data_IF_831154063988
#
_entry.id   IF_831154063988
#
_cell.length_a   1.000
_cell.length_b   1.000
_cell.length_c   1.000
_cell.angle_alpha   90.00
_cell.angle_beta   90.00
_cell.angle_gamma   90.00
#
_symmetry.space_group_name_H-M   'P 1'
#
loop_
_entity.id
_entity.type
_entity.pdbx_description
1 polymer ?
#
# COMPACT_ATOMS: atom_id res chain seq x y z
N UNK A 1 18.93 -21.03 -6.60
CA UNK A 1 18.69 -20.62 -7.56
C UNK A 1 20.07 -19.29 -7.00
N UNK A 2 21.11 -18.74 -7.84
CA UNK A 2 22.03 -17.27 -7.11
C UNK A 2 21.32 -16.06 -6.55
N UNK A 3 21.38 -15.44 -5.67
CA UNK A 3 20.88 -14.01 -5.27
C UNK A 3 22.36 -13.63 -5.09
N UNK A 4 22.22 -12.02 -5.27
CA UNK A 4 23.36 -10.89 -4.37
C UNK A 4 22.53 -10.73 -3.04
N UNK A 5 22.80 -10.83 -1.71
CA UNK A 5 22.13 -9.67 -0.96
C UNK A 5 23.20 -8.72 -0.18
N UNK A 6 22.31 -7.80 0.24
CA UNK A 6 23.26 -6.23 0.87
C UNK A 6 22.24 -5.97 1.87
N UNK A 7 23.04 -6.05 3.41
CA UNK A 7 22.23 -5.35 4.26
C UNK A 7 22.22 -3.52 4.29
N UNK A 8 21.13 -2.92 4.09
CA UNK A 8 20.79 -1.71 4.88
C UNK A 8 20.39 -1.39 5.81
N UNK A 9 20.90 0.16 6.06
CA UNK A 9 20.48 0.63 7.56
C UNK A 9 19.91 1.62 7.93
N UNK A 10 18.84 2.42 8.62
CA UNK A 10 18.87 3.32 9.22
C UNK A 10 19.43 3.92 10.50
N UNK A 11 20.59 4.37 10.95
CA UNK A 11 21.00 4.57 12.06
C UNK A 11 21.74 5.97 12.66
N UNK A 12 21.67 6.41 13.30
CA UNK A 12 22.27 7.53 13.76
C UNK A 12 23.10 7.43 14.75
N UNK A 13 24.39 8.88 15.70
CA UNK A 13 24.79 8.60 16.63
C UNK A 13 23.98 8.32 17.89
N UNK A 14 22.87 9.00 17.96
CA UNK A 14 21.88 8.89 19.15
C UNK A 14 22.01 7.14 19.43
N UNK A 15 22.02 6.39 18.70
CA UNK A 15 21.66 5.03 18.42
C UNK A 15 23.10 4.51 18.54
N UNK A 16 24.21 4.15 17.75
CA UNK A 16 25.56 3.74 18.11
C UNK A 16 26.48 4.43 19.12
N UNK A 17 26.20 5.65 19.11
CA UNK A 17 27.17 6.27 20.32
C UNK A 17 28.39 6.97 19.57
N UNK A 18 28.83 6.81 18.47
CA UNK A 18 29.66 7.67 17.84
C UNK A 18 29.22 8.60 16.39
N UNK A 19 30.28 9.13 15.79
CA UNK A 19 29.42 10.20 14.72
C UNK A 19 29.37 9.26 13.70
N UNK A 20 28.09 9.06 13.05
CA UNK A 20 27.92 8.65 12.11
C UNK A 20 26.19 8.92 11.59
N UNK A 21 25.77 8.88 10.40
CA UNK A 21 24.93 8.90 9.76
C UNK A 21 24.58 8.13 8.68
N UNK A 22 23.37 7.20 8.92
CA UNK A 22 23.20 5.93 7.44
C UNK A 22 21.97 6.35 7.36
N UNK A 23 21.51 6.06 6.32
CA UNK A 23 20.27 6.21 5.75
C UNK A 23 20.26 5.29 3.93
N UNK A 24 20.94 4.22 4.37
CA UNK A 24 21.33 3.06 2.80
C UNK A 24 19.83 2.59 2.79
N UNK A 25 19.32 2.21 3.53
CA UNK A 25 17.44 1.91 2.82
C UNK A 25 17.24 2.91 2.18
N UNK A 26 16.63 4.10 2.45
CA UNK A 26 16.27 5.07 1.14
C UNK A 26 17.00 4.83 -0.06
N UNK A 27 18.29 5.18 0.22
CA UNK A 27 18.89 5.07 -1.18
C UNK A 27 18.78 3.58 -1.95
N UNK A 28 18.72 2.31 -1.80
CA UNK A 28 18.47 1.20 -1.57
C UNK A 28 16.72 1.11 -2.31
N UNK A 29 16.01 1.56 -1.60
CA UNK A 29 14.47 1.93 -2.21
C UNK A 29 14.28 2.91 -3.31
N UNK A 30 15.09 4.34 -3.60
CA UNK A 30 15.19 4.74 -4.61
C UNK A 30 15.95 4.40 -6.22
N UNK A 31 16.88 3.25 -6.02
CA UNK A 31 17.53 2.77 -6.60
C UNK A 31 16.76 1.75 -7.25
N UNK A 32 16.33 1.33 -6.18
CA UNK A 32 15.20 -0.44 -7.08
C UNK A 32 14.08 0.49 -7.71
N UNK A 33 13.55 1.61 -7.36
CA UNK A 33 12.19 2.09 -8.12
C UNK A 33 12.45 3.00 -9.59
N UNK A 34 13.68 3.78 -9.16
CA UNK A 34 14.25 3.94 -10.53
C UNK A 34 14.71 3.27 -11.36
N UNK A 35 15.34 1.98 -11.49
CA UNK A 35 15.90 0.71 -12.28
C UNK A 35 14.63 -0.14 -12.26
N UNK A 36 13.54 0.04 -11.98
CA UNK A 36 12.44 -1.17 -12.24
C UNK A 36 12.34 -0.96 -13.68
N UNK A 37 11.77 -1.89 -14.15
CA UNK A 37 11.49 -1.79 -15.90
C UNK A 37 10.15 -1.87 -15.94
N UNK A 38 9.50 -2.52 -15.12
CA UNK A 38 7.58 -3.49 -15.69
C UNK A 38 7.18 -3.26 -14.68
N UNK A 39 7.93 -3.29 -13.35
CA UNK A 39 6.81 -3.02 -11.80
C UNK A 39 7.50 -2.56 -11.11
N UNK A 40 6.73 -1.32 -9.88
CA UNK A 40 6.97 -1.69 -8.59
C UNK A 40 5.85 -2.31 -7.82
N UNK A 41 5.80 -3.27 -7.28
CA UNK A 41 5.44 -3.91 -5.78
C UNK A 41 5.65 -3.70 -4.82
N UNK A 42 4.65 -2.90 -3.58
CA UNK A 42 5.03 -2.61 -2.40
C UNK A 42 3.62 -3.04 -1.42
N UNK A 43 4.27 -3.63 -0.15
CA UNK A 43 3.47 -3.74 0.66
C UNK A 43 4.08 -2.86 1.79
N UNK A 44 3.50 -1.68 2.46
CA UNK A 44 4.01 -1.11 3.33
C UNK A 44 2.98 -0.53 4.73
N UNK A 45 2.97 -0.99 5.95
CA UNK A 45 2.17 -0.35 6.56
C UNK A 45 2.23 1.11 6.67
N UNK A 46 3.10 1.87 6.29
CA UNK A 46 3.32 3.30 6.32
C UNK A 46 3.45 3.88 4.83
N UNK A 47 2.76 4.83 4.01
CA UNK A 47 2.94 5.41 3.31
C UNK A 47 2.78 6.74 2.97
N UNK A 48 4.07 7.57 4.01
CA UNK A 48 3.83 9.20 4.17
C UNK A 48 5.38 9.41 3.27
N UNK A 49 4.87 10.47 2.05
CA UNK A 49 6.18 10.37 1.34
C UNK A 49 6.22 12.51 1.51
N UNK A 50 4.84 13.20 1.69
CA UNK A 50 4.82 14.42 1.46
C UNK A 50 4.60 15.09 3.02
N UNK A 51 5.41 15.11 3.64
CA UNK A 51 5.23 15.69 5.19
C UNK A 51 6.48 16.87 5.22
N UNK A 52 6.62 17.76 5.34
CA UNK A 52 7.20 19.23 6.17
C UNK A 52 8.27 19.03 4.79
N UNK A 53 9.89 18.95 5.82
CA UNK A 53 10.83 18.78 4.56
C UNK A 53 10.98 16.92 5.36
N UNK A 54 10.54 16.12 4.28
CA UNK A 54 10.29 14.78 4.36
C UNK A 54 11.04 14.49 2.62
N UNK A 55 12.24 15.59 1.98
CA UNK A 55 12.58 15.51 0.78
C UNK A 55 14.01 14.93 1.73
N UNK A 56 14.55 14.26 0.78
CA UNK A 56 15.81 14.51 0.93
C UNK A 56 16.59 14.41 -0.75
N UNK A 57 18.11 14.53 -0.43
CA UNK A 57 18.78 15.29 -1.12
C UNK A 57 18.45 14.18 -2.00
N UNK A 58 18.45 14.10 -3.57
CA UNK A 58 18.83 13.32 -4.82
C UNK A 58 20.06 13.49 -4.83
N UNK A 59 20.97 12.44 -5.46
CA UNK A 59 22.61 12.32 -4.94
C UNK A 59 23.35 12.68 -6.49
N UNK A 60 22.89 13.12 -7.44
CA UNK A 60 22.82 13.27 -9.33
C UNK A 60 22.41 14.75 -9.12
N UNK A 61 21.35 15.53 -8.65
CA UNK A 61 21.00 16.54 -9.04
C UNK A 61 21.57 17.30 -7.75
N UNK A 62 21.10 16.98 -6.95
CA UNK A 62 21.78 17.84 -5.07
C UNK A 62 20.35 18.04 -4.55
N UNK A 63 19.42 18.16 -5.37
CA UNK A 63 18.03 18.97 -5.16
C UNK A 63 17.28 18.28 -3.90
N UNK A 64 16.16 18.80 -3.04
CA UNK A 64 15.49 18.34 -2.68
C UNK A 64 14.78 17.09 -3.72
N UNK A 65 14.31 15.61 -2.88
CA UNK A 65 13.51 14.97 -3.85
C UNK A 65 12.65 13.91 -2.53
N UNK A 66 11.07 13.69 -2.89
CA UNK A 66 10.70 12.88 -1.58
C UNK A 66 10.33 11.03 -2.44
N UNK A 67 10.13 10.36 -1.73
CA UNK A 67 10.23 9.32 -2.26
C UNK A 67 8.53 8.70 -3.13
N UNK A 68 7.67 10.02 -2.80
CA UNK A 68 6.69 10.16 -3.85
C UNK A 68 7.16 10.56 -5.00
N UNK A 69 8.34 11.56 -5.28
CA UNK A 69 8.88 12.17 -6.49
C UNK A 69 9.53 10.92 -7.36
N UNK A 70 10.10 10.06 -6.33
CA UNK A 70 10.98 8.77 -7.56
C UNK A 70 9.80 7.94 -7.74
N UNK A 71 8.76 7.73 -7.14
CA UNK A 71 7.81 6.98 -7.82
C UNK A 71 7.33 8.06 -9.45
N UNK A 72 6.82 9.19 -8.94
CA UNK A 72 6.33 9.98 -10.32
C UNK A 72 7.14 10.21 -11.47
N UNK A 73 8.55 10.22 -10.78
CA UNK A 73 9.81 10.36 -11.77
C UNK A 73 9.87 9.23 -12.54
N UNK A 74 9.72 7.98 -12.24
CA UNK A 74 9.71 6.75 -12.48
C UNK A 74 8.20 6.47 -13.65
N UNK A 75 7.29 6.63 -12.98
CA UNK A 75 6.41 6.69 -14.21
C UNK A 75 6.40 7.53 -15.41
N UNK A 76 6.95 8.74 -14.91
CA UNK A 76 6.99 10.02 -16.35
C UNK A 76 8.10 9.31 -17.22
N UNK A 77 9.21 8.34 -16.26
CA UNK A 77 10.18 7.81 -17.59
C UNK A 77 9.57 6.81 -18.60
N UNK A 78 8.47 5.99 -17.59
CA UNK A 78 7.75 4.97 -18.42
C UNK A 78 7.14 5.64 -19.92
N UNK A 79 6.42 6.52 -19.38
CA UNK A 79 5.21 7.55 -19.93
C UNK A 79 6.09 8.03 -21.20
N UNK A 80 6.99 8.46 -21.20
CA UNK A 80 7.91 9.12 -22.40
C UNK A 80 8.66 8.02 -22.92
N UNK A 81 9.00 7.06 -22.85
CA UNK A 81 9.37 5.66 -23.84
C UNK A 81 7.90 4.67 -24.14
N UNK A 82 6.48 5.28 -23.76
CA UNK A 82 5.92 4.65 -24.52
C UNK A 82 5.61 3.11 -23.83
N UNK A 83 6.49 2.67 -22.76
CA UNK A 83 5.89 1.61 -22.20
C UNK A 83 5.34 1.33 -20.92
N UNK A 84 4.96 -0.24 -20.99
CA UNK A 84 3.51 -0.61 -20.12
C UNK A 84 4.36 -0.32 -18.91
N UNK A 85 4.50 -0.02 -17.40
CA UNK A 85 4.49 0.30 -16.41
C UNK A 85 3.47 0.39 -15.05
N UNK A 86 4.04 -0.62 -14.42
CA UNK A 86 2.64 -0.56 -12.96
C UNK A 86 3.46 -0.41 -11.65
N UNK A 87 2.90 -0.11 -11.13
CA UNK A 87 3.08 0.28 -9.61
C UNK A 87 2.00 -0.39 -8.61
N UNK A 88 1.93 -1.00 -7.60
CA UNK A 88 0.93 -1.86 -6.92
C UNK A 88 1.15 -1.42 -5.82
N UNK A 89 0.78 -0.83 -4.46
CA UNK A 89 0.88 -0.84 -3.09
C UNK A 89 -0.39 -1.31 -2.13
N UNK A 90 0.19 -1.72 -1.73
CA UNK A 90 -0.72 -2.16 -0.64
C UNK A 90 -0.80 -2.08 1.03
N UNK A 91 -1.68 -1.18 1.10
CA UNK A 91 -2.05 -0.99 2.21
C UNK A 91 -2.78 -1.10 3.24
N UNK A 92 -2.46 -1.50 4.54
CA UNK A 92 -3.84 -1.41 5.92
C UNK A 92 -4.78 -0.58 5.38
N UNK A 93 -5.82 -0.73 5.35
CA UNK A 93 -7.46 -0.19 5.02
C UNK A 93 -7.70 1.38 6.33
N UNK A 94 -6.75 0.74 7.54
CA UNK A 94 -6.71 2.32 8.04
C UNK A 94 -5.53 1.74 9.20
N UNK A 95 -4.69 2.57 9.61
CA UNK A 95 -3.26 2.58 10.62
C UNK A 95 -4.09 1.68 11.90
N UNK A 96 -3.13 1.42 12.48
CA UNK A 96 -3.34 0.54 13.92
C UNK A 96 -3.88 1.29 15.18
N UNK A 97 -5.12 1.31 15.53
CA UNK A 97 -5.77 1.75 16.79
C UNK A 97 -7.02 2.29 15.81
N UNK A 98 -8.19 3.17 16.68
CA UNK A 98 -9.11 3.40 16.72
C UNK A 98 -9.32 4.60 15.52
N UNK A 99 -9.80 4.26 14.31
CA UNK A 99 -9.67 5.30 13.31
C UNK A 99 -10.02 6.71 13.47
N UNK A 100 -11.26 6.71 14.86
CA UNK A 100 -11.85 8.11 15.14
C UNK A 100 -11.05 8.47 15.94
N UNK A 101 -9.90 8.23 16.19
CA UNK A 101 -8.58 8.89 17.34
C UNK A 101 -8.24 10.15 16.79
N UNK A 102 -7.64 11.16 16.96
CA UNK A 102 -6.65 12.31 16.63
C UNK A 102 -5.73 11.79 15.88
N UNK A 103 -4.88 10.89 17.06
CA UNK A 103 -3.71 10.43 16.35
C UNK A 103 -4.15 9.63 14.89
N UNK A 104 -4.53 8.50 14.53
CA UNK A 104 -5.03 7.95 14.03
C UNK A 104 -5.34 8.83 12.48
N UNK A 105 -6.11 9.55 12.69
CA UNK A 105 -6.37 10.68 12.00
C UNK A 105 -5.08 11.27 10.84
N UNK A 106 -4.87 11.77 11.45
CA UNK A 106 -3.16 12.25 11.28
C UNK A 106 -2.15 11.92 10.18
N UNK A 107 -2.38 10.40 10.96
CA UNK A 107 -1.56 9.41 9.95
C UNK A 107 -1.81 9.10 8.71
N UNK A 108 -3.58 9.31 8.43
CA UNK A 108 -4.25 8.55 7.32
C UNK A 108 -3.95 10.26 6.55
N UNK A 109 -4.24 11.43 7.27
CA UNK A 109 -3.90 12.55 6.83
C UNK A 109 -3.05 12.74 5.79
N UNK A 110 -1.78 12.06 6.54
CA UNK A 110 -0.34 12.37 5.28
C UNK A 110 -0.02 11.06 4.51
N UNK A 111 -0.91 10.39 5.03
CA UNK A 111 -0.41 9.30 4.10
C UNK A 111 -1.86 9.47 2.43
N UNK A 112 -3.17 10.41 2.67
CA UNK A 112 -3.91 10.69 1.83
C UNK A 112 -3.21 11.80 0.92
N UNK A 113 -2.64 12.78 1.86
CA UNK A 113 -1.87 13.69 1.29
C UNK A 113 -0.90 13.49 0.39
N UNK A 114 -0.21 12.11 0.88
CA UNK A 114 0.83 11.60 -0.30
C UNK A 114 0.04 10.45 -1.63
N UNK A 115 -0.80 9.85 -1.25
CA UNK A 115 -1.18 9.47 -2.46
C UNK A 115 -2.32 10.36 -3.44
N UNK A 116 -2.71 11.19 -2.60
CA UNK A 116 -3.49 12.67 -3.80
C UNK A 116 -2.12 13.42 -4.19
N UNK A 117 -1.17 13.47 -4.02
CA UNK A 117 -0.07 14.35 -5.16
C UNK A 117 0.68 13.41 -5.78
N UNK A 118 0.54 11.73 -5.82
CA UNK A 118 1.03 11.18 -6.64
C UNK A 118 0.03 10.88 -8.17
N UNK A 119 -1.10 10.85 -7.35
CA UNK A 119 -2.21 11.11 -8.32
C UNK A 119 -2.61 12.57 -9.31
N UNK A 120 -1.85 13.48 -8.50
CA UNK A 120 -2.54 14.72 -9.24
C UNK A 120 -1.32 15.13 -10.26
N UNK A 121 -0.02 14.40 -9.87
CA UNK A 121 0.97 14.53 -10.87
C UNK A 121 1.33 13.56 -11.88
N UNK A 122 0.51 12.28 -11.83
CA UNK A 122 0.34 11.44 -13.13
C UNK A 122 -0.81 11.86 -13.43
N UNK A 123 -1.70 11.96 -12.92
CA UNK A 123 -3.28 12.81 -13.88
C UNK A 123 -2.54 14.23 -14.89
N UNK A 124 -1.69 15.24 -14.31
CA UNK A 124 -1.05 15.92 -14.82
C UNK A 124 -0.46 15.86 -16.21
N UNK A 125 0.89 14.67 -16.20
CA UNK A 125 1.65 14.27 -16.83
C UNK A 125 0.31 13.78 -18.33
N UNK A 126 -0.46 12.91 -17.99
CA UNK A 126 -1.12 11.77 -19.01
C UNK A 126 -2.40 12.91 -19.70
N UNK A 127 -2.66 14.26 -19.17
CA UNK A 127 -3.65 15.06 -19.61
C UNK A 127 -3.72 15.30 -20.79
N UNK A 128 -4.74 14.98 -21.78
CA UNK A 128 -5.17 14.93 -23.09
C UNK A 128 -4.98 13.42 -23.51
N UNK A 129 -4.23 12.70 -22.83
CA UNK A 129 -4.22 11.32 -23.49
C UNK A 129 -5.23 10.12 -22.82
N UNK A 130 -6.10 8.95 -23.76
CA UNK A 130 -6.71 8.28 -23.49
C UNK A 130 -6.76 7.18 -22.38
N UNK A 131 -5.55 7.62 -20.90
CA UNK A 131 -5.21 7.28 -19.89
C UNK A 131 -5.05 8.12 -18.83
N UNK A 132 -5.43 7.72 -17.35
CA UNK A 132 -5.06 8.49 -16.34
C UNK A 132 -3.84 7.51 -15.40
N UNK A 133 -4.04 8.17 -14.16
CA UNK A 133 -3.39 7.62 -12.75
C UNK A 133 -3.19 6.57 -12.21
N UNK A 134 -4.54 5.71 -12.80
CA UNK A 134 -5.36 4.31 -12.72
C UNK A 134 -3.90 3.52 -13.57
N UNK A 135 -4.06 3.92 -14.79
CA UNK A 135 -3.15 3.04 -15.80
C UNK A 135 -1.42 2.70 -15.11
N UNK A 136 -0.68 3.93 -14.34
CA UNK A 136 0.54 3.71 -13.92
C UNK A 136 -0.05 2.86 -12.28
N UNK A 137 -0.67 3.76 -11.57
CA UNK A 137 -0.83 3.63 -10.06
C UNK A 137 -1.92 2.74 -9.67
N UNK A 138 -1.90 1.93 -8.75
CA UNK A 138 -2.99 1.13 -8.00
C UNK A 138 -2.89 0.97 -6.62
N UNK A 139 -3.68 1.65 -5.77
CA UNK A 139 -3.85 1.34 -4.25
C UNK A 139 -4.86 0.16 -3.70
N UNK A 140 -3.94 -0.84 -3.09
CA UNK A 140 -5.03 -1.76 -2.46
C UNK A 140 -5.04 -2.14 -1.21
N UNK A 141 -5.73 -2.60 0.00
CA UNK A 141 -5.92 -3.45 1.12
C UNK A 141 -6.22 -4.82 1.03
N UNK A 142 -6.06 -5.40 1.97
CA UNK A 142 -6.56 -6.69 2.37
C UNK A 142 -7.60 -7.01 3.38
N UNK A 143 -8.63 -7.89 3.28
CA UNK A 143 -9.43 -7.55 3.91
C UNK A 143 -9.72 -9.41 4.76
N UNK A 144 -10.45 -9.55 5.50
CA UNK A 144 -11.03 -11.24 5.79
C UNK A 144 -12.47 -11.14 6.14
N UNK A 145 -13.42 -11.97 6.53
CA UNK A 145 -14.31 -12.23 7.06
C UNK A 145 -14.47 -13.94 7.75
N UNK A 146 -14.94 -13.92 8.85
CA UNK A 146 -15.41 -15.17 9.27
C UNK A 146 -17.11 -15.33 9.75
N UNK A 147 -17.22 -16.45 10.28
CA UNK A 147 -18.98 -16.84 11.02
C UNK A 147 -18.70 -17.03 12.07
N UNK A 148 -18.93 -15.85 13.11
CA UNK A 148 -19.20 -16.43 14.25
C UNK A 148 -20.10 -15.51 15.51
N UNK A 149 -20.45 -16.63 16.17
CA UNK A 149 -22.00 -16.41 16.75
C UNK A 149 -22.73 -16.25 16.26
N UNK A 150 -23.01 -17.00 15.46
CA UNK A 150 -24.31 -16.77 14.19
C UNK A 150 -24.46 -15.64 13.51
N UNK A 151 -22.87 -14.72 12.97
CA UNK A 151 -22.97 -13.31 12.42
C UNK A 151 -21.82 -13.69 11.42
N UNK A 152 -21.51 -13.43 10.45
CA UNK A 152 -20.73 -12.90 9.50
C UNK A 152 -20.21 -11.54 10.16
N UNK A 153 -18.98 -11.92 10.65
CA UNK A 153 -18.15 -10.89 10.81
C UNK A 153 -16.83 -10.43 10.04
N UNK A 154 -16.59 -9.11 9.92
CA UNK A 154 -15.17 -8.73 8.92
C UNK A 154 -14.47 -7.66 9.30
N UNK A 155 -12.63 -7.77 8.81
CA UNK A 155 -11.83 -6.91 9.51
C UNK A 155 -10.77 -6.89 8.56
N UNK A 156 -10.06 -5.90 8.34
CA UNK A 156 -8.88 -5.70 8.24
C UNK A 156 -7.76 -6.97 8.34
N UNK A 157 -6.99 -7.34 6.94
CA UNK A 157 -5.92 -7.63 7.13
C UNK A 157 -4.98 -6.80 7.31
N UNK A 158 -4.38 -6.55 8.75
CA UNK A 158 -3.66 -5.61 8.95
C UNK A 158 -1.97 -5.81 7.96
N UNK A 159 -1.84 -5.28 7.59
CA UNK A 159 -0.70 -5.23 6.19
C UNK A 159 0.67 -4.28 7.20
N UNK A 160 1.36 -5.40 8.07
CA UNK A 160 2.54 -4.63 8.64
C UNK A 160 3.63 -5.48 8.16
N UNK A 161 3.76 -5.28 6.72
CA UNK A 161 5.17 -5.80 6.20
C UNK A 161 5.62 -4.50 5.57
N UNK A 162 7.39 -4.69 5.31
CA UNK A 162 7.77 -3.59 4.60
C UNK A 162 8.76 -3.78 3.63
N UNK A 163 7.76 -4.19 2.04
CA UNK A 163 8.66 -4.94 1.38
C UNK A 163 8.35 -4.05 0.17
N UNK A 164 9.25 -4.07 -0.86
CA UNK A 164 9.52 -3.72 -1.76
C UNK A 164 10.09 -4.56 -3.17
N UNK A 165 9.18 -5.11 -4.35
CA UNK A 165 9.32 -6.11 -5.25
C UNK A 165 9.72 -5.33 -6.51
N UNK A 166 10.41 -5.72 -7.42
CA UNK A 166 10.65 -5.36 -8.58
C UNK A 166 10.90 -6.14 -9.55
N UNK A 167 11.18 -6.36 -10.81
CA UNK A 167 11.81 -7.07 -11.41
C UNK A 167 12.50 -8.23 -11.10
N UNK A 168 13.89 -8.13 -10.44
CA UNK A 168 14.81 -8.40 -10.27
C UNK A 168 15.17 -8.13 -8.61
N UNK A 169 14.66 -7.15 -7.86
CA UNK A 169 14.88 -6.73 -6.72
C UNK A 169 14.14 -6.78 -5.76
N UNK A 170 14.50 -7.77 -4.25
CA UNK A 170 13.91 -7.46 -3.31
C UNK A 170 14.34 -6.78 -2.27
N UNK A 171 13.40 -5.56 -1.62
CA UNK A 171 13.84 -4.92 -0.65
C UNK A 171 12.97 -5.47 0.88
N UNK A 172 13.28 -5.92 1.62
CA UNK A 172 12.63 -6.22 3.21
C UNK A 172 13.32 -6.04 4.34
N UNK A 173 12.55 -5.24 5.32
CA UNK A 173 13.12 -4.70 6.12
C UNK A 173 11.84 -4.44 7.32
N UNK A 174 12.39 -3.73 8.09
CA UNK A 174 11.91 -2.84 9.28
C UNK A 174 11.50 -1.61 8.40
N UNK A 175 11.69 -1.26 7.84
CA UNK A 175 11.72 0.35 7.38
C UNK A 175 10.39 0.71 6.72
N UNK A 176 9.33 1.51 7.68
CA UNK A 176 8.22 2.17 6.78
C UNK A 176 8.27 2.78 6.06
N UNK A 177 7.60 3.35 4.98
CA UNK A 177 8.21 4.54 4.13
C UNK A 177 7.58 5.84 4.56
N UNK A 178 8.02 6.36 5.76
CA UNK A 178 7.71 8.00 6.23
C UNK A 178 9.19 8.00 6.66
N UNK A 179 9.48 9.11 6.91
CA UNK A 179 10.63 9.81 7.49
C UNK A 179 10.66 9.21 8.68
N UNK A 180 10.30 8.84 9.50
CA UNK A 180 10.75 8.26 10.81
C UNK A 180 11.81 7.18 10.69
N UNK A 181 10.83 6.19 9.66
CA UNK A 181 12.20 4.99 9.15
C UNK A 181 13.05 4.94 8.62
N UNK A 182 12.91 6.63 7.65
CA UNK A 182 14.13 6.48 6.35
C UNK A 182 14.95 7.61 6.33
N UNK A 183 14.78 8.68 7.26
CA UNK A 183 15.89 9.69 7.10
C UNK A 183 17.24 9.70 8.12
N UNK A 184 17.34 8.40 8.60
CA UNK A 184 18.49 8.04 9.04
C UNK A 184 19.01 8.50 10.71
N UNK A 185 18.35 9.41 10.94
CA UNK A 185 18.91 10.46 11.88
C UNK A 185 17.65 10.23 13.05
N UNK A 186 16.21 9.10 13.10
CA UNK A 186 15.09 9.03 13.67
C UNK A 186 15.28 7.33 14.19
N UNK A 187 14.28 7.03 13.86
CA UNK A 187 14.36 5.22 13.91
C UNK A 187 15.94 4.71 13.35
N UNK A 188 15.99 3.57 14.86
CA UNK A 188 16.72 3.00 14.10
C UNK A 188 16.43 1.38 12.99
N UNK A 189 16.67 1.46 11.66
CA UNK A 189 15.76 0.66 10.93
C UNK A 189 17.03 -0.59 10.31
N UNK A 190 16.75 -1.71 9.63
CA UNK A 190 17.53 -2.48 9.13
C UNK A 190 16.69 -3.29 7.58
N UNK A 191 17.63 -3.35 6.91
CA UNK A 191 16.80 -4.07 5.48
C UNK A 191 18.11 -4.82 4.61
N UNK A 192 17.27 -6.09 3.92
CA UNK A 192 18.15 -6.72 3.15
C UNK A 192 17.54 -6.68 1.58
N UNK A 193 18.65 -5.77 1.10
CA UNK A 193 18.26 -5.51 -0.73
C UNK A 193 19.09 -6.82 -1.52
N UNK A 194 18.06 -8.10 -1.98
CA UNK A 194 18.25 -9.22 -2.62
C UNK A 194 18.25 -8.72 -3.82
N UNK A 195 19.16 -9.40 -4.93
CA UNK A 195 18.72 -8.83 -6.62
C UNK A 195 18.82 -10.77 -7.11
N UNK A 196 17.93 -10.95 -7.54
CA UNK A 196 17.50 -12.28 -8.28
C UNK A 196 16.32 -11.83 -9.02
N UNK A 197 15.93 -12.30 -9.57
CA UNK A 197 15.18 -12.36 -10.52
C UNK A 197 14.34 -13.70 -10.32
N UNK A 198 14.62 -14.79 -10.01
CA UNK A 198 13.70 -16.03 -9.62
C UNK A 198 13.34 -15.83 -7.80
N UNK A 199 14.11 -15.11 -7.05
CA UNK A 199 13.39 -14.72 -5.67
C UNK A 199 12.06 -13.81 -5.90
N UNK A 200 12.13 -12.66 -6.87
CA UNK A 200 11.72 -11.71 -6.61
C UNK A 200 10.22 -12.75 -7.51
N UNK A 201 10.75 -12.72 -8.68
CA UNK A 201 9.49 -13.86 -8.97
C UNK A 201 8.47 -15.06 -8.31
N UNK A 202 9.05 -15.33 -7.75
CA UNK A 202 8.61 -16.27 -6.55
C UNK A 202 8.05 -15.77 -5.01
N UNK A 203 8.62 -15.07 -4.78
CA UNK A 203 8.01 -14.38 -3.60
C UNK A 203 6.66 -12.97 -4.29
N UNK A 204 6.61 -12.58 -5.20
CA UNK A 204 5.83 -12.02 -5.90
C UNK A 204 4.28 -13.14 -6.37
N UNK A 205 4.57 -14.01 -6.73
CA UNK A 205 3.63 -15.53 -7.05
C UNK A 205 3.34 -15.99 -5.78
N UNK A 206 3.92 -16.21 -5.11
CA UNK A 206 3.49 -16.46 -3.68
C UNK A 206 2.23 -15.18 -3.09
N UNK A 207 2.80 -14.16 -2.99
CA UNK A 207 1.73 -13.00 -2.25
C UNK A 207 0.80 -12.62 -2.92
N UNK A 208 0.56 -13.01 -4.47
CA UNK A 208 -0.21 -12.93 -5.14
C UNK A 208 -1.49 -14.24 -5.20
N UNK A 209 -0.64 -15.03 -4.80
CA UNK A 209 -1.57 -16.38 -4.56
C UNK A 209 -2.55 -15.80 -3.34
N UNK A 210 -2.19 -15.60 -2.52
CA UNK A 210 -2.56 -15.17 -1.34
C UNK A 210 -3.94 -14.90 -1.60
N UNK A 211 -3.09 -13.23 -1.96
CA UNK A 211 -3.83 -11.96 -2.10
C UNK A 211 -5.49 -12.31 -3.27
N UNK A 212 -5.10 -13.30 -4.18
CA UNK A 212 -6.00 -13.60 -5.08
C UNK A 212 -6.85 -14.63 -5.03
N UNK A 213 -6.74 -15.64 -3.72
CA UNK A 213 -6.70 -16.81 -3.56
C UNK A 213 -6.64 -18.13 -4.61
N UNK A 214 -6.55 -19.14 -3.43
CA UNK A 214 -5.83 -20.06 -3.91
C UNK A 214 -5.99 -20.49 -5.80
N UNK A 215 -6.95 -20.62 -6.28
CA UNK A 215 -7.41 -20.96 -7.47
C UNK A 215 -7.19 -19.83 -8.83
N UNK A 216 -6.72 -19.11 -7.82
CA UNK A 216 -5.74 -17.53 -9.11
C UNK A 216 -4.52 -17.83 -9.83
N UNK A 217 -4.65 -17.98 -11.01
CA UNK A 217 -4.16 -18.41 -12.10
C UNK A 217 -3.16 -17.23 -12.46
N UNK A 218 -1.42 -17.24 -11.72
CA UNK A 218 -0.93 -16.13 -11.48
C UNK A 218 0.34 -16.35 -13.05
N UNK A 219 0.46 -16.04 -13.77
CA UNK A 219 1.33 -15.55 -14.62
C UNK A 219 2.87 -15.35 -14.28
N UNK A 220 3.63 -15.51 -15.02
CA UNK A 220 5.59 -15.02 -15.04
C UNK A 220 5.71 -13.32 -15.20
N UNK A 221 4.47 -13.05 -16.25
CA UNK A 221 4.47 -11.77 -16.96
C UNK A 221 3.55 -10.70 -15.66
N UNK A 222 4.70 -9.99 -14.94
CA UNK A 222 3.56 -9.13 -14.32
C UNK A 222 2.34 -8.14 -14.85
N UNK A 223 2.41 -8.02 -15.76
CA UNK A 223 1.62 -6.95 -16.24
C UNK A 223 0.15 -7.57 -16.81
N UNK A 224 0.54 -8.90 -17.13
CA UNK A 224 -0.92 -10.21 -17.43
C UNK A 224 -1.49 -9.93 -16.22
N UNK A 225 -0.91 -10.36 -15.30
CA UNK A 225 -2.07 -9.75 -14.46
C UNK A 225 -2.86 -8.73 -13.61
N UNK A 226 -2.30 -7.96 -13.90
CA UNK A 226 -2.65 -6.54 -13.37
C UNK A 226 -4.63 -6.31 -13.71
N UNK A 227 -5.14 -6.72 -14.62
CA UNK A 227 -6.37 -6.94 -14.05
C UNK A 227 -7.35 -8.05 -13.70
N UNK A 228 -6.58 -8.81 -13.70
CA UNK A 228 -6.80 -9.96 -12.36
C UNK A 228 -6.83 -9.69 -11.22
N UNK A 229 -6.04 -8.42 -10.52
CA UNK A 229 -5.64 -8.06 -9.39
C UNK A 229 -7.30 -6.16 -8.96
N UNK A 230 -7.47 -5.59 -10.43
CA UNK A 230 -8.49 -4.79 -10.15
C UNK A 230 -10.11 -5.50 -10.05
N UNK A 231 -9.90 -6.62 -11.31
CA UNK A 231 -11.65 -7.39 -10.96
C UNK A 231 -11.75 -7.92 -9.67
N UNK A 232 -10.89 -8.91 -9.14
CA UNK A 232 -10.60 -9.43 -8.00
C UNK A 232 -11.14 -8.40 -6.58
N UNK A 233 -10.10 -7.11 -6.47
CA UNK A 233 -10.21 -5.77 -5.49
C UNK A 233 -11.25 -5.83 -5.61
N UNK A 234 -12.00 -5.15 -6.80
CA UNK A 234 -13.59 -4.62 -7.31
C UNK A 234 -14.78 -5.07 -6.99
N UNK A 235 -14.49 -6.65 -6.90
CA UNK A 235 -15.63 -7.56 -6.97
C UNK A 235 -15.53 -7.92 -5.13
N UNK A 236 -14.60 -8.10 -4.72
CA UNK A 236 -14.11 -7.94 -2.77
C UNK A 236 -14.94 -6.80 -2.21
N UNK A 237 -14.35 -5.90 -2.77
CA UNK A 237 -14.82 -4.55 -2.10
C UNK A 237 -16.55 -4.24 -2.48
N UNK A 238 -17.45 -4.68 -3.45
CA UNK A 238 -18.60 -4.48 -3.88
C UNK A 238 -19.05 -5.26 -2.64
N UNK A 239 -19.19 -6.46 -2.43
CA UNK A 239 -19.51 -7.73 -1.52
C UNK A 239 -19.28 -6.78 -0.10
N UNK A 240 -18.10 -6.19 0.29
CA UNK A 240 -17.87 -6.03 1.27
C UNK A 240 -18.69 -5.00 1.58
N UNK A 241 -18.67 -3.56 0.79
CA UNK A 241 -19.50 -2.69 1.36
C UNK A 241 -21.32 -2.57 0.81
N UNK A 242 -21.44 -4.00 0.50
CA UNK A 242 -22.87 -4.56 0.01
C UNK A 242 -23.15 -5.17 1.40
N UNK A 243 -22.61 -5.73 1.90
CA UNK A 243 -22.83 -6.65 3.33
C UNK A 243 -22.88 -5.47 5.24
N UNK A 244 -21.51 -5.31 4.86
CA UNK A 244 -21.33 -4.13 6.03
C UNK A 244 -21.42 -2.71 5.78
N UNK A 245 -21.88 -1.97 4.62
CA UNK A 245 -22.42 -0.86 4.21
C UNK A 245 -22.18 0.01 4.80
N UNK A 246 -22.05 1.41 5.97
CA UNK A 246 -21.38 2.10 6.45
C UNK A 246 -21.03 1.69 7.71
N UNK A 247 -20.83 0.58 8.21
CA UNK A 247 -20.09 0.23 9.51
C UNK A 247 -18.28 -0.46 8.57
N UNK A 248 -18.29 -0.67 7.74
CA UNK A 248 -17.26 -0.92 6.88
C UNK A 248 -16.37 0.28 6.20
N UNK A 249 -14.82 0.30 6.48
CA UNK A 249 -14.15 1.49 5.49
C UNK A 249 -14.38 1.21 4.10
N UNK A 250 -14.38 0.32 3.49
CA UNK A 250 -14.74 -0.06 2.39
C UNK A 250 -15.88 0.08 1.58
N UNK A 251 -17.19 0.67 2.40
CA UNK A 251 -18.40 1.41 2.55
C UNK A 251 -17.91 3.15 2.35
N UNK A 252 -17.03 3.37 2.58
CA UNK A 252 -16.41 4.75 2.35
C UNK A 252 -17.34 6.00 2.91
N UNK A 253 -17.28 6.14 4.44
CA UNK A 253 -18.04 6.52 5.57
C UNK A 253 -16.96 7.78 5.16
N UNK A 254 -17.51 8.82 5.06
CA UNK A 254 -16.71 10.07 4.74
C UNK A 254 -16.34 10.84 6.02
N UNK A 255 -17.38 10.36 7.04
CA UNK A 255 -17.50 11.46 8.36
C UNK A 255 -17.76 10.45 9.44
N UNK A 256 -17.60 10.27 10.39
CA UNK A 256 -17.58 9.67 11.96
C UNK A 256 -18.73 9.74 11.83
N UNK A 257 -19.52 10.51 12.02
CA UNK A 257 -20.62 10.45 12.33
C UNK A 257 -21.47 9.42 11.09
N UNK A 258 -21.47 9.14 10.17
CA UNK A 258 -21.79 8.11 8.92
C UNK A 258 -21.18 6.75 9.99
N UNK A 259 -19.90 6.85 10.15
CA UNK A 259 -19.61 5.56 10.63
C UNK A 259 -20.07 4.93 11.67
N UNK A 260 -20.23 6.25 12.92
CA UNK A 260 -21.10 5.77 13.94
C UNK A 260 -22.37 5.39 14.21
N UNK A 261 -23.55 6.19 12.98
CA UNK A 261 -24.46 5.77 12.95
C UNK A 261 -25.61 4.47 12.29
N UNK A 262 -24.34 3.67 11.95
CA UNK A 262 -24.07 2.60 11.02
C UNK A 262 -24.27 1.78 12.71
N UNK A 263 -25.40 1.06 12.92
CA UNK A 263 -25.43 0.48 14.04
C UNK A 263 -25.29 -1.24 14.32
N UNK A 264 -23.89 -1.43 13.20
CA UNK A 264 -23.72 -2.73 12.70
C UNK A 264 -22.27 -3.49 13.74
N UNK A 265 -21.54 -2.32 14.00
CA UNK A 265 -20.66 -2.41 15.02
C UNK A 265 -20.36 -3.11 16.21
N UNK A 266 -20.13 -4.89 15.80
CA UNK A 266 -20.16 -5.51 17.10
C UNK A 266 -18.72 -5.83 17.65
N UNK A 267 -18.68 -5.46 18.91
CA UNK A 267 -17.16 -5.57 19.51
C UNK A 267 -15.66 -5.34 18.89
N UNK A 268 -15.80 -3.93 18.08
CA UNK A 268 -14.76 -3.44 17.06
C UNK A 268 -14.99 -3.82 15.57
N UNK A 269 -15.63 -5.17 15.48
CA UNK A 269 -15.78 -6.03 14.54
C UNK A 269 -16.88 -5.21 13.74
N UNK A 270 -16.53 -5.25 11.81
CA UNK A 270 -18.05 -5.10 10.87
C UNK A 270 -18.71 -6.27 11.39
N UNK A 271 -20.22 -6.49 10.99
CA UNK A 271 -20.83 -7.20 11.48
C UNK A 271 -22.40 -7.56 10.89
N UNK A 272 -23.06 -8.54 10.41
CA UNK A 272 -24.29 -8.74 9.99
C UNK A 272 -25.23 -9.12 11.20
N UNK A 273 -26.61 -8.76 10.55
CA UNK A 273 -27.72 -8.88 12.16
C UNK A 273 -28.30 -10.54 11.67
N UNK A 274 -27.54 -11.60 10.17
CA UNK A 274 -27.79 -12.91 10.60
C UNK A 274 -27.88 -13.75 9.32
N UNK A 275 -27.22 -15.03 8.92
CA UNK A 275 -27.37 -16.09 8.21
C UNK A 275 -26.25 -16.51 7.69
N UNK A 276 -26.35 -18.17 8.16
CA UNK A 276 -25.09 -18.78 7.35
C UNK A 276 -25.41 -18.67 5.97
N UNK A 277 -26.23 -18.40 5.52
CA UNK A 277 -26.38 -18.28 3.80
C UNK A 277 -26.11 -17.80 3.18
N UNK A 278 -25.56 -15.86 3.96
CA UNK A 278 -24.80 -14.70 3.80
C UNK A 278 -23.17 -15.27 3.88
N UNK A 279 -22.85 -16.23 4.86
CA UNK A 279 -21.35 -16.97 4.79
C UNK A 279 -21.36 -17.65 3.36
N UNK A 280 -21.99 -18.55 3.25
CA UNK A 280 -22.01 -19.25 2.24
C UNK A 280 -22.41 -18.79 0.47
N UNK A 281 -23.00 -17.94 0.55
CA UNK A 281 -22.83 -16.49 -0.66
C UNK A 281 -21.58 -16.14 -0.59
N UNK A 282 -21.02 -15.20 0.37
CA UNK A 282 -19.07 -14.93 0.66
C UNK A 282 -18.48 -15.96 0.29
N UNK A 283 -18.57 -16.82 0.94
CA UNK A 283 -17.27 -18.24 0.25
C UNK A 283 -17.57 -18.67 -1.04
N UNK A 284 -18.59 -17.74 -2.14
CA UNK A 284 -18.63 -18.33 -3.39
C UNK A 284 -18.16 -17.64 -4.33
N UNK A 285 -18.52 -16.15 -4.00
CA UNK A 285 -18.11 -14.76 -4.65
C UNK A 285 -16.63 -13.91 -4.37
N UNK A 286 -16.42 -13.91 -2.98
CA UNK A 286 -15.09 -13.85 -2.88
C UNK A 286 -13.87 -14.66 -2.47
N UNK A 287 -12.63 -13.79 -3.46
CA UNK A 287 -11.88 -14.41 -3.99
C UNK A 287 -10.45 -14.21 -3.12
N UNK A 288 -9.57 -14.90 -2.54
CA UNK A 288 -8.77 -14.48 -1.58
C UNK A 288 -8.96 -13.14 -0.62
N UNK A 289 -8.09 -12.27 -0.27
CA UNK A 289 -7.61 -11.16 0.63
C UNK A 289 -8.32 -9.60 -0.11
N UNK A 290 -7.86 -9.72 -1.20
CA UNK A 290 -7.65 -8.37 -1.63
C UNK A 290 -8.88 -7.52 -2.15
N UNK A 291 -9.04 -6.06 -1.77
CA UNK A 291 -9.83 -5.26 -1.77
C UNK A 291 -9.26 -3.68 -2.58
N UNK A 292 -10.58 -2.82 -2.81
CA UNK A 292 -9.57 -1.57 -3.16
C UNK A 292 -9.18 -0.92 -2.10
N UNK A 293 -8.19 0.26 -2.05
CA UNK A 293 -7.76 0.77 -0.94
C UNK A 293 -9.22 1.80 -0.43
N UNK A 294 -9.52 2.03 0.93
CA UNK A 294 -10.41 2.54 1.09
C UNK A 294 -10.06 4.34 1.26
N UNK A 295 -10.04 4.83 0.29
CA UNK A 295 -9.30 6.57 0.01
C UNK A 295 -10.25 7.34 0.58
N UNK A 296 -11.64 7.08 0.25
CA UNK A 296 -12.67 7.90 0.98
C UNK A 296 -12.86 7.51 2.27
N UNK A 297 -12.43 6.74 2.81
CA UNK A 297 -12.77 6.43 4.15
C UNK A 297 -12.68 7.80 5.54
N UNK A 298 -13.17 8.49 6.21
CA UNK A 298 -12.96 9.43 6.96
C UNK A 298 -12.32 10.56 6.57
N UNK A 299 -12.17 10.70 5.06
CA UNK A 299 -11.75 11.86 4.08
C UNK A 299 -12.18 12.91 4.41
N UNK A 300 -13.33 13.65 4.91
CA UNK A 300 -13.79 14.53 5.48
C UNK A 300 -13.80 14.81 6.93
N UNK A 301 -13.09 14.02 7.27
CA UNK A 301 -12.90 14.50 9.21
C UNK A 301 -11.61 14.67 8.92
N UNK A 302 -10.76 13.90 8.08
CA UNK A 302 -9.14 13.70 8.16
C UNK A 302 -8.61 14.71 7.42
N UNK A 303 -9.33 15.80 6.37
CA UNK A 303 -9.29 16.51 5.95
C UNK A 303 -9.39 18.23 6.90
N UNK A 304 -10.23 17.63 8.38
CA UNK A 304 -10.20 19.15 8.53
C UNK A 304 -8.95 18.55 9.98
N UNK A 305 -8.39 17.89 10.16
CA UNK A 305 -7.66 17.29 11.14
C UNK A 305 -6.01 18.35 10.80
N UNK A 306 -6.40 18.92 9.30
CA UNK A 306 -4.83 19.88 9.35
C UNK A 306 -4.22 20.85 9.95
#
# INVERSE_FOLDING_TARGET
>A
FKATAQLTRSISHWAVGFDLKEASIINAIKDSITNAETFVYIETQFFISVQGDSSITNMETGEPESLADVIINRIRKAQRQEKDFKVIIILPMFPEGNPLDYVTQRIMYWQLKTIEYIQAEVDKMTRGLPMDHTDYIRFYSLGNYAFVDNKVVAEQIYIHAKLLITDTTVVCGSANLNMRSLAGNRDSEIAVVVTSRELALAMRKDLWREHLGPKAKITDVFLDDVDLWEDVARCNSRMYKKLFEGSCPLGGPRTKDHFLTSEKIFMGLWSTVDSRKTYEMLSEQVRGHLVKFPQHFLEDDIHNTE
#
